data_IF_776262372322
#
_entry.id   IF_776262372322
#
_cell.length_a   1.000
_cell.length_b   1.000
_cell.length_c   1.000
_cell.angle_alpha   90.00
_cell.angle_beta   90.00
_cell.angle_gamma   90.00
#
_symmetry.space_group_name_H-M   'P 1'
#
loop_
_entity.id
_entity.type
_entity.pdbx_description
1 polymer ?
#
# COMPACT_ATOMS: atom_id res chain seq x y z
N UNK A 1 -8.04 16.96 66.57
CA UNK A 1 -9.55 16.24 65.02
C UNK A 1 -8.34 15.93 64.27
N UNK A 2 -8.61 14.25 64.04
CA UNK A 2 -9.47 13.57 63.94
C UNK A 2 -10.16 13.66 62.69
N UNK A 3 -9.82 12.41 61.05
CA UNK A 3 -9.55 11.21 61.08
C UNK A 3 -8.64 11.06 59.82
N UNK A 4 -7.74 10.58 59.85
CA UNK A 4 -7.03 9.37 58.20
C UNK A 4 -8.11 7.92 58.09
N UNK A 5 -8.72 7.85 57.12
CA UNK A 5 -9.10 6.58 56.72
C UNK A 5 -8.27 5.55 56.11
N UNK A 6 -7.75 4.65 56.62
CA UNK A 6 -6.79 3.58 55.91
C UNK A 6 -8.15 2.08 55.41
N UNK A 7 -7.81 1.79 54.44
CA UNK A 7 -8.02 0.40 53.99
C UNK A 7 -6.80 0.14 52.89
N UNK A 8 -5.77 -0.87 53.73
CA UNK A 8 -5.91 -2.27 53.83
C UNK A 8 -5.28 -2.87 52.66
N UNK A 9 -4.30 -3.37 52.76
CA UNK A 9 -3.82 -4.79 51.60
C UNK A 9 -3.73 -5.55 52.71
N UNK A 10 -4.03 -6.43 52.07
CA UNK A 10 -3.88 -8.54 52.40
C UNK A 10 -5.02 -9.42 52.89
N UNK A 11 -5.42 -9.96 52.12
CA UNK A 11 -6.43 -11.40 51.85
C UNK A 11 -6.86 -11.62 50.90
N UNK A 12 -6.37 -12.25 50.16
CA UNK A 12 -6.67 -13.80 50.09
C UNK A 12 -5.21 -14.66 49.43
N UNK A 13 -5.26 -15.63 49.97
CA UNK A 13 -4.38 -16.71 49.54
C UNK A 13 -5.31 -18.02 48.48
N UNK A 14 -4.53 -18.35 47.87
CA UNK A 14 -4.64 -19.96 47.12
C UNK A 14 -5.90 -20.54 47.38
N UNK A 15 -6.57 -20.64 46.29
CA UNK A 15 -7.43 -21.58 45.97
C UNK A 15 -6.49 -22.83 44.76
N UNK A 16 -6.20 -23.99 44.86
CA UNK A 16 -5.89 -24.43 43.86
C UNK A 16 -7.07 -24.97 43.15
N UNK A 17 -6.87 -25.32 41.89
CA UNK A 17 -7.00 -26.63 40.88
C UNK A 17 -6.91 -26.35 39.42
N UNK A 18 -6.14 -27.34 38.97
CA UNK A 18 -6.33 -26.93 37.05
C UNK A 18 -6.85 -28.15 37.00
N UNK A 19 -7.92 -27.40 35.93
CA UNK A 19 -9.10 -28.35 35.21
C UNK A 19 -9.03 -28.42 33.66
N UNK A 20 -8.65 -28.82 32.63
CA UNK A 20 -9.13 -29.70 31.46
C UNK A 20 -8.35 -28.87 30.54
N UNK A 21 -6.89 -29.94 30.07
CA UNK A 21 -6.59 -29.92 28.54
C UNK A 21 -7.36 -29.49 27.71
N UNK A 22 -7.15 -28.71 27.26
CA UNK A 22 -7.78 -27.93 26.07
C UNK A 22 -6.82 -28.51 25.06
N UNK A 23 -7.53 -29.40 24.01
CA UNK A 23 -7.26 -29.13 22.20
C UNK A 23 -5.83 -28.52 21.56
N UNK A 24 -5.09 -29.14 21.89
CA UNK A 24 -3.67 -28.76 20.98
C UNK A 24 -4.03 -29.99 19.88
N UNK A 25 -4.50 -29.90 18.78
CA UNK A 25 -4.37 -30.07 16.92
C UNK A 25 -4.50 -29.40 16.39
N UNK A 26 -3.83 -28.00 16.49
CA UNK A 26 -3.82 -27.79 14.69
C UNK A 26 -3.18 -28.13 14.02
N UNK A 27 -4.26 -28.53 12.80
CA UNK A 27 -4.22 -28.84 11.49
C UNK A 27 -3.54 -27.62 10.88
N UNK A 28 -2.01 -27.84 10.44
CA UNK A 28 -1.58 -27.05 9.83
C UNK A 28 -1.51 -27.48 7.93
N UNK A 29 -3.25 -26.93 7.55
CA UNK A 29 -3.30 -27.03 6.29
C UNK A 29 -1.98 -27.01 5.43
N UNK A 30 -1.57 -27.19 4.12
CA UNK A 30 -0.88 -26.69 3.30
C UNK A 30 -1.53 -25.11 2.91
N UNK A 31 -0.33 -24.02 2.85
CA UNK A 31 -0.82 -23.12 2.07
C UNK A 31 -0.96 -23.15 0.77
N UNK A 32 -1.89 -23.41 0.16
CA UNK A 32 -2.05 -23.34 -1.41
C UNK A 32 -1.75 -22.31 -1.45
N UNK A 33 -0.53 -22.00 -2.34
CA UNK A 33 -0.28 -20.76 -3.16
C UNK A 33 -1.79 -20.95 -4.01
N UNK A 34 -3.00 -19.73 -3.94
CA UNK A 34 -3.87 -19.30 -5.01
C UNK A 34 -3.66 -18.76 -5.69
N UNK A 35 -3.76 -19.80 -7.18
CA UNK A 35 -3.14 -19.11 -8.67
C UNK A 35 -4.67 -18.07 -8.67
N UNK A 36 -3.80 -16.78 -8.21
CA UNK A 36 -5.54 -16.25 -8.72
C UNK A 36 -5.58 -15.54 -10.25
N UNK A 37 -7.00 -15.96 -10.95
CA UNK A 37 -7.38 -15.92 -11.82
C UNK A 37 -6.78 -14.43 -12.35
N UNK A 38 -5.55 -13.88 -13.64
CA UNK A 38 -5.64 -12.89 -14.03
C UNK A 38 -6.30 -12.15 -14.30
N UNK A 39 -6.84 -10.62 -14.03
CA UNK A 39 -7.79 -10.14 -14.63
C UNK A 39 -7.46 -9.63 -16.05
N UNK A 40 -8.48 -9.99 -16.67
CA UNK A 40 -8.51 -10.01 -17.89
C UNK A 40 -8.28 -8.67 -18.50
N UNK A 41 -7.41 -8.09 -19.72
CA UNK A 41 -7.18 -6.65 -20.03
C UNK A 41 -8.54 -5.76 -19.90
N UNK A 42 -8.31 -5.14 -18.68
CA UNK A 42 -8.30 -3.79 -18.23
C UNK A 42 -8.63 -3.16 -19.44
N UNK A 43 -9.61 -2.81 -20.43
CA UNK A 43 -9.68 -1.58 -21.59
C UNK A 43 -10.74 -1.44 -22.23
N UNK A 44 -11.41 -0.45 -21.76
CA UNK A 44 -12.99 0.20 -22.30
C UNK A 44 -13.00 1.74 -21.20
N UNK A 45 -11.96 2.64 -21.82
CA UNK A 45 -12.82 4.09 -21.24
C UNK A 45 -11.59 4.79 -21.16
N UNK A 46 -11.26 5.69 -22.33
CA UNK A 46 -10.43 6.76 -22.79
C UNK A 46 -9.53 6.78 -21.49
N UNK A 47 -8.45 6.29 -21.80
CA UNK A 47 -7.04 6.17 -21.41
C UNK A 47 -6.43 7.37 -22.34
N UNK A 48 -5.44 8.13 -21.82
CA UNK A 48 -4.98 8.96 -22.72
C UNK A 48 -3.55 8.33 -23.40
N UNK A 49 -3.21 7.33 -22.96
CA UNK A 49 -1.88 6.09 -23.33
C UNK A 49 -2.47 5.32 -24.33
N UNK A 50 -3.92 5.45 -24.67
CA UNK A 50 -4.29 4.14 -25.80
C UNK A 50 -4.44 2.77 -25.44
N UNK A 51 -4.20 2.74 -24.18
CA UNK A 51 -3.86 1.24 -23.79
C UNK A 51 -2.67 0.64 -23.76
N UNK A 52 -1.88 1.49 -24.06
CA UNK A 52 -0.50 0.69 -24.09
C UNK A 52 0.32 0.53 -22.23
N UNK A 53 0.49 -0.74 -22.21
CA UNK A 53 1.14 -1.26 -21.14
C UNK A 53 2.22 -0.61 -20.76
N UNK A 54 2.25 0.10 -19.57
CA UNK A 54 4.10 0.71 -19.21
C UNK A 54 4.44 0.26 -17.67
N UNK A 55 5.33 -0.81 -18.33
CA UNK A 55 5.50 -1.85 -16.92
C UNK A 55 6.38 -1.29 -16.33
N UNK A 56 6.49 -0.56 -14.96
CA UNK A 56 7.50 0.47 -14.16
C UNK A 56 7.90 -0.52 -12.85
N UNK A 57 6.86 -1.80 -12.26
CA UNK A 57 7.73 -2.52 -11.53
C UNK A 57 6.95 -4.04 -11.41
N UNK A 58 7.30 -4.97 -11.33
CA UNK A 58 7.53 -6.14 -11.06
C UNK A 58 6.21 -6.56 -12.23
N UNK A 59 5.03 -7.58 -11.96
CA UNK A 59 3.92 -8.06 -12.76
C UNK A 59 2.96 -7.12 -12.64
N UNK A 60 2.38 -6.41 -11.51
CA UNK A 60 1.54 -5.32 -11.45
C UNK A 60 1.42 -4.08 -11.01
N UNK A 61 3.26 -3.55 -11.10
CA UNK A 61 3.02 -1.75 -11.02
C UNK A 61 2.95 -1.27 -12.36
N UNK A 62 1.93 -0.67 -12.69
CA UNK A 62 1.95 0.18 -14.12
C UNK A 62 0.85 0.11 -14.74
N UNK A 63 0.44 1.63 -15.66
CA UNK A 63 -0.74 1.35 -16.12
C UNK A 63 -1.01 0.72 -17.06
N UNK A 64 -1.80 -0.04 -17.40
CA UNK A 64 -2.72 -1.17 -18.60
C UNK A 64 -1.61 -2.33 -18.48
N UNK A 65 -0.87 -2.74 -17.01
CA UNK A 65 0.12 -3.60 -16.61
C UNK A 65 -0.67 -4.65 -15.66
N UNK A 66 -0.46 -5.76 -15.88
CA UNK A 66 -1.10 -6.36 -14.68
C UNK A 66 -0.92 -7.97 -14.51
N UNK A 67 0.04 -9.03 -15.02
CA UNK A 67 -0.72 -10.44 -15.08
C UNK A 67 0.88 -11.35 -14.28
N UNK A 68 0.79 -11.99 -13.65
CA UNK A 68 1.93 -13.08 -13.04
C UNK A 68 2.12 -13.17 -11.57
N UNK A 69 2.54 -14.09 -11.18
CA UNK A 69 3.44 -13.89 -9.52
C UNK A 69 3.69 -13.17 -9.18
N UNK A 70 3.42 -12.64 -8.13
CA UNK A 70 3.44 -11.43 -7.06
C UNK A 70 4.91 -11.38 -6.73
N UNK A 71 5.93 -10.40 -7.14
CA UNK A 71 7.54 -10.92 -6.97
C UNK A 71 8.42 -10.50 -6.03
N UNK A 72 7.66 -9.16 -5.09
CA UNK A 72 8.31 -8.01 -4.19
C UNK A 72 7.24 -7.95 -3.31
N UNK A 73 7.32 -6.97 -2.43
CA UNK A 73 6.11 -6.39 -1.39
C UNK A 73 5.90 -4.99 -2.06
N UNK A 74 6.28 -4.49 -3.01
CA UNK A 74 5.74 -3.15 -3.90
C UNK A 74 4.71 -4.22 -4.83
N UNK A 75 4.90 -5.06 -5.54
CA UNK A 75 4.29 -5.56 -6.43
C UNK A 75 3.17 -6.34 -6.20
N UNK A 76 3.21 -6.62 -4.60
CA UNK A 76 1.68 -7.11 -4.20
C UNK A 76 1.03 -6.02 -3.67
N UNK A 77 1.52 -4.62 -3.23
CA UNK A 77 0.60 -3.68 -2.94
C UNK A 77 0.35 -3.17 -3.99
N UNK A 78 0.69 -3.23 -5.39
CA UNK A 78 -0.08 -3.12 -7.04
C UNK A 78 -0.98 -4.00 -7.12
N UNK A 79 -0.50 -5.06 -6.90
CA UNK A 79 -1.62 -6.57 -7.16
C UNK A 79 -3.02 -5.80 -6.40
N UNK A 80 -2.85 -5.49 -5.39
CA UNK A 80 -4.12 -5.42 -4.30
C UNK A 80 -4.83 -3.82 -4.71
N UNK A 81 -4.19 -2.75 -5.28
CA UNK A 81 -4.44 -1.43 -5.66
C UNK A 81 -5.23 -2.22 -7.26
N UNK A 82 -4.63 -2.90 -8.26
CA UNK A 82 -5.58 -3.13 -9.32
C UNK A 82 -6.74 -4.18 -8.93
N UNK A 83 -6.52 -5.00 -8.25
CA UNK A 83 -7.93 -5.98 -7.49
C UNK A 83 -9.24 -4.79 -7.17
N UNK A 84 -8.41 -3.71 -6.52
CA UNK A 84 -9.58 -2.82 -5.89
C UNK A 84 -9.77 -2.19 -7.64
N UNK A 85 -9.36 -1.33 -8.13
CA UNK A 85 -9.63 -1.39 -9.26
C UNK A 85 -10.56 -2.14 -10.24
N UNK A 86 -10.46 -3.44 -10.30
CA UNK A 86 -11.20 -4.01 -10.89
C UNK A 86 -12.55 -4.52 -10.52
N UNK A 87 -12.71 -4.44 -8.99
CA UNK A 87 -14.40 -4.92 -7.96
C UNK A 87 -14.76 -3.24 -8.86
N UNK A 88 -13.74 -2.12 -8.00
CA UNK A 88 -14.84 -0.78 -8.02
C UNK A 88 -14.85 0.09 -9.16
N UNK A 89 -14.22 -0.54 -10.09
CA UNK A 89 -14.48 0.59 -11.42
C UNK A 89 -12.88 1.02 -11.56
N UNK A 90 -12.45 1.87 -12.36
CA UNK A 90 -11.07 2.70 -12.88
C UNK A 90 -11.69 4.20 -12.23
N UNK A 91 -10.92 4.92 -11.98
CA UNK A 91 -10.88 6.28 -11.11
C UNK A 91 -11.58 5.85 -10.28
N UNK A 92 -11.83 5.08 -9.16
CA UNK A 92 -11.86 5.23 -8.18
C UNK A 92 -11.47 6.08 -6.89
N UNK A 93 -11.56 7.15 -6.29
CA UNK A 93 -10.30 7.77 -5.37
C UNK A 93 -10.30 6.93 -4.48
N UNK A 94 -11.00 5.95 -3.79
CA UNK A 94 -10.96 5.42 -2.53
C UNK A 94 -9.40 3.88 -2.65
N UNK A 95 -9.85 3.67 -3.90
CA UNK A 95 -8.69 2.72 -4.58
C UNK A 95 -7.36 3.36 -4.10
N UNK A 96 -7.11 4.33 -4.87
CA UNK A 96 -5.92 5.16 -4.84
C UNK A 96 -5.14 5.79 -3.71
N UNK A 97 -6.62 6.02 -2.52
CA UNK A 97 -6.10 6.65 -1.26
C UNK A 97 -5.66 5.75 -0.72
N UNK A 98 -6.46 4.25 -0.21
CA UNK A 98 -6.10 3.33 0.20
C UNK A 98 -4.69 3.16 -0.10
N UNK A 99 -4.13 2.49 -1.46
CA UNK A 99 -2.74 2.19 -1.81
C UNK A 99 -1.83 2.94 -1.15
N UNK A 100 -2.10 4.26 -1.91
CA UNK A 100 -1.08 5.71 -1.43
C UNK A 100 -0.93 5.19 0.45
N UNK A 101 -2.24 5.29 1.24
CA UNK A 101 -2.11 5.01 2.79
C UNK A 101 -1.36 3.60 3.34
N UNK A 102 -1.08 2.71 2.23
CA UNK A 102 -0.43 1.68 2.52
C UNK A 102 0.56 1.32 2.19
N UNK A 103 1.66 2.43 1.09
CA UNK A 103 2.45 2.62 0.45
C UNK A 103 3.20 3.76 1.54
N UNK A 104 2.97 4.51 2.21
CA UNK A 104 2.88 5.37 3.46
C UNK A 104 3.78 4.97 4.69
N UNK A 105 2.69 3.62 5.03
CA UNK A 105 2.61 3.12 6.33
C UNK A 105 3.61 1.91 5.93
N UNK A 106 3.99 1.05 5.21
CA UNK A 106 4.31 -0.30 5.44
C UNK A 106 6.48 0.48 5.21
N UNK A 107 6.68 -0.37 5.45
CA UNK A 107 8.58 -0.63 6.17
C UNK A 107 8.88 -1.50 4.87
N UNK A 108 9.94 -0.77 4.21
CA UNK A 108 10.59 -1.17 2.66
C UNK A 108 11.69 -2.02 3.13
N UNK A 109 11.85 -3.57 1.96
CA UNK A 109 13.36 -4.43 2.98
C UNK A 109 14.58 -3.47 1.80
N UNK A 110 14.73 -2.56 1.39
CA UNK A 110 15.23 -1.68 0.50
C UNK A 110 15.59 -0.02 0.77
N UNK A 111 16.10 0.55 0.40
CA UNK A 111 16.55 1.85 -0.21
C UNK A 111 15.92 2.08 -1.41
N UNK A 112 15.85 1.29 -1.97
CA UNK A 112 15.84 1.12 -3.65
C UNK A 112 14.02 1.02 -3.76
N UNK A 113 13.95 -0.02 -3.13
CA UNK A 113 12.43 -0.11 -2.98
C UNK A 113 11.34 0.92 -2.77
N UNK A 114 11.86 1.21 -1.43
CA UNK A 114 10.98 2.64 -0.54
C UNK A 114 11.32 3.21 -1.39
N UNK A 115 11.92 3.58 -2.20
CA UNK A 115 12.26 5.26 -3.21
C UNK A 115 11.28 5.09 -4.48
N UNK A 116 11.30 3.65 -4.73
CA UNK A 116 10.17 3.17 -6.20
C UNK A 116 9.36 3.12 -5.71
N UNK A 117 8.50 3.05 -4.17
CA UNK A 117 7.28 2.79 -4.17
C UNK A 117 7.09 3.94 -3.63
N UNK A 118 7.83 5.76 -3.14
CA UNK A 118 7.51 6.73 -3.20
C UNK A 118 7.44 7.12 -4.61
N UNK A 119 7.85 6.95 -5.53
CA UNK A 119 7.76 7.44 -6.97
C UNK A 119 5.82 6.38 -7.14
N UNK A 120 5.84 5.10 -7.26
CA UNK A 120 4.74 5.35 -7.24
C UNK A 120 3.35 6.19 -6.94
N UNK A 121 3.91 5.75 -5.71
CA UNK A 121 2.97 7.10 -4.03
C UNK A 121 2.64 8.84 -4.98
N UNK A 122 3.38 9.06 -5.99
CA UNK A 122 3.50 10.13 -6.50
C UNK A 122 2.49 10.39 -7.46
N UNK A 123 2.71 9.54 -8.38
CA UNK A 123 2.57 9.30 -9.59
C UNK A 123 0.63 8.89 -9.68
N UNK A 124 0.37 8.08 -8.27
CA UNK A 124 -0.87 7.51 -8.32
C UNK A 124 -1.36 9.25 -7.64
N UNK A 125 -1.23 9.66 -7.14
CA UNK A 125 -1.72 10.82 -6.50
C UNK A 125 -1.98 11.76 -7.79
N UNK A 126 -1.10 11.91 -8.74
CA UNK A 126 -1.25 13.00 -9.88
C UNK A 126 -2.33 11.95 -10.72
N UNK A 127 -2.53 10.98 -11.13
CA UNK A 127 -3.46 10.09 -11.76
C UNK A 127 -4.89 10.49 -11.41
N UNK A 128 -5.67 10.77 -12.87
CA UNK A 128 -6.89 11.36 -12.64
C UNK A 128 -7.67 10.63 -12.28
N UNK A 129 -8.49 10.70 -10.84
CA UNK A 129 -10.28 10.31 -10.86
C UNK A 129 -11.38 10.36 -10.52
N UNK A 130 -12.67 10.06 -10.74
CA UNK A 130 -13.83 10.87 -10.54
C UNK A 130 -14.26 11.73 -9.76
N UNK A 131 -14.34 10.74 -8.81
CA UNK A 131 -14.07 12.25 -7.35
C UNK A 131 -13.65 13.44 -7.03
N UNK A 132 -13.92 14.59 -7.08
CA UNK A 132 -13.10 16.20 -7.29
C UNK A 132 -12.22 16.24 -6.02
N UNK A 133 -13.11 15.52 -4.74
CA UNK A 133 -12.81 15.44 -3.21
C UNK A 133 -11.91 14.74 -3.35
N UNK A 134 -11.52 13.50 -3.83
CA UNK A 134 -10.56 12.45 -3.54
C UNK A 134 -9.48 12.60 -4.27
N UNK A 135 -9.47 13.51 -5.60
CA UNK A 135 -8.69 13.89 -5.58
C UNK A 135 -7.51 15.05 -5.43
N UNK A 136 -8.21 15.92 -4.68
CA UNK A 136 -7.48 17.17 -3.90
C UNK A 136 -6.93 16.30 -2.61
N UNK A 137 -7.67 15.24 -2.01
CA UNK A 137 -6.92 14.72 -1.23
C UNK A 137 -5.69 13.93 -1.58
N UNK A 138 -5.49 13.21 -2.58
CA UNK A 138 -4.65 12.54 -3.38
C UNK A 138 -3.49 13.96 -3.21
N UNK A 139 -3.64 14.96 -3.89
CA UNK A 139 -2.63 15.73 -4.12
C UNK A 139 -2.04 16.46 -2.79
N UNK A 140 -3.01 17.13 -1.70
CA UNK A 140 -2.80 17.14 -0.75
C UNK A 140 -1.72 16.68 0.24
N UNK A 141 -2.08 14.87 0.12
CA UNK A 141 -1.54 14.61 0.83
C UNK A 141 0.35 14.11 0.29
N UNK A 142 -0.05 14.10 -1.13
CA UNK A 142 1.53 13.66 -1.47
C UNK A 142 2.40 15.21 -1.84
N UNK A 143 1.70 16.33 -2.13
CA UNK A 143 2.24 17.98 -1.54
C UNK A 143 2.94 17.74 0.13
N UNK A 144 2.02 17.28 1.10
CA UNK A 144 2.35 17.32 2.19
C UNK A 144 3.67 16.84 2.63
N UNK A 145 3.67 15.50 2.11
CA UNK A 145 4.38 13.90 2.35
C UNK A 145 5.74 15.05 1.66
N UNK A 146 6.21 15.77 0.51
CA UNK A 146 7.01 16.21 -0.45
C UNK A 146 7.66 17.15 0.68
N UNK A 147 6.85 18.34 0.45
CA UNK A 147 6.90 19.54 1.72
C UNK A 147 7.94 18.92 3.30
N UNK A 148 7.12 17.90 3.59
CA UNK A 148 7.93 17.60 4.96
C UNK A 148 9.04 17.28 4.78
N UNK A 149 9.40 16.60 3.49
CA UNK A 149 10.68 16.03 3.22
C UNK A 149 11.88 17.38 2.66
N UNK A 150 11.33 17.95 2.18
CA UNK A 150 11.99 19.48 1.74
C UNK A 150 12.52 20.37 3.08
N UNK A 151 11.24 20.64 3.89
CA UNK A 151 11.86 21.29 4.88
C UNK A 151 12.62 20.19 6.05
N UNK A 152 12.91 18.84 6.21
CA UNK A 152 13.83 17.92 6.82
C UNK A 152 14.52 18.10 6.18
N UNK A 153 15.24 18.34 5.17
CA UNK A 153 16.41 18.22 4.35
C UNK A 153 16.57 16.90 4.05
N UNK A 154 15.68 16.41 3.49
CA UNK A 154 16.15 14.71 3.16
C UNK A 154 15.73 15.09 2.21
N UNK A 155 15.19 15.95 1.32
CA UNK A 155 15.27 16.10 -0.32
C UNK A 155 14.96 16.98 -0.92
N UNK A 156 15.68 17.11 -2.01
CA UNK A 156 15.52 18.90 -2.46
C UNK A 156 14.05 18.95 -3.12
N UNK A 157 14.23 20.28 -3.51
CA UNK A 157 12.71 20.81 -3.94
C UNK A 157 12.48 20.05 -5.40
N UNK A 158 13.18 19.40 -6.29
CA UNK A 158 12.60 18.67 -7.48
C UNK A 158 12.92 17.40 -7.26
N UNK A 159 12.90 16.72 -5.99
CA UNK A 159 12.73 15.23 -6.14
C UNK A 159 12.12 14.63 -6.52
N UNK A 160 10.38 14.95 -6.27
CA UNK A 160 9.06 14.66 -7.24
C UNK A 160 9.54 14.12 -8.81
N UNK A 161 10.29 15.00 -9.62
CA UNK A 161 10.89 15.31 -10.85
C UNK A 161 11.70 14.00 -11.03
N UNK A 162 12.49 13.87 -10.33
CA UNK A 162 14.27 12.77 -10.28
C UNK A 162 13.40 11.60 -10.02
N UNK A 163 12.64 11.39 -9.70
CA UNK A 163 11.56 9.93 -9.13
C UNK A 163 11.04 9.49 -10.03
N UNK A 164 9.97 11.03 -10.82
CA UNK A 164 8.91 10.57 -11.75
C UNK A 164 9.86 9.85 -13.15
N UNK A 165 11.04 10.54 -13.31
CA UNK A 165 11.04 10.67 -14.14
C UNK A 165 12.38 8.84 -14.31
N UNK A 166 12.72 8.78 -12.99
CA UNK A 166 13.41 7.13 -12.85
C UNK A 166 12.11 5.87 -13.18
N UNK A 167 10.81 6.51 -12.59
CA UNK A 167 9.95 5.95 -12.50
C UNK A 167 9.50 5.50 -14.23
N UNK A 168 9.38 6.50 -15.34
CA UNK A 168 9.16 6.37 -16.84
C UNK A 168 10.10 5.59 -16.98
N UNK A 169 11.29 5.75 -16.91
CA UNK A 169 12.76 5.32 -17.50
C UNK A 169 12.43 3.62 -17.69
N UNK A 170 12.34 3.25 -15.94
CA UNK A 170 11.59 2.10 -16.19
C UNK A 170 10.71 1.61 -16.56
N UNK A 171 9.84 2.06 -16.79
CA UNK A 171 8.18 1.67 -17.64
C UNK A 171 8.77 1.77 -18.94
N UNK A 172 9.60 2.78 -19.55
CA UNK A 172 9.82 2.57 -20.90
C UNK A 172 10.73 1.42 -21.08
N UNK A 173 12.04 1.27 -20.30
CA UNK A 173 12.70 -0.03 -20.63
C UNK A 173 12.29 -1.01 -20.29
N UNK A 174 10.92 -1.47 -19.52
CA UNK A 174 10.13 -2.49 -19.81
C UNK A 174 9.24 -3.13 -21.21
N UNK A 175 8.97 -1.38 -21.70
CA UNK A 175 7.73 -2.14 -22.81
C UNK A 175 8.37 -2.79 -23.65
N UNK A 176 8.87 -3.15 -24.05
CA UNK A 176 10.01 -3.68 -25.03
C UNK A 176 10.54 -5.01 -24.60
#
# INVERSE_FOLDING_TARGET
MSRLIGHDRRMFARVFAPVLFGFLLALAGPAQAQVWPSPGPMGTGSDPLGGLAIPVHGNWCGPNHGAGPILDALDDSCFRHDFCVFQRGRGDCGCDLAFMSELRARAWPSPGLAEKARAVYEAIAMTPCRDPAGQREKMSRAAADWAAGVVAGREPPWAILDRLGRLMQDGMARAY
#
